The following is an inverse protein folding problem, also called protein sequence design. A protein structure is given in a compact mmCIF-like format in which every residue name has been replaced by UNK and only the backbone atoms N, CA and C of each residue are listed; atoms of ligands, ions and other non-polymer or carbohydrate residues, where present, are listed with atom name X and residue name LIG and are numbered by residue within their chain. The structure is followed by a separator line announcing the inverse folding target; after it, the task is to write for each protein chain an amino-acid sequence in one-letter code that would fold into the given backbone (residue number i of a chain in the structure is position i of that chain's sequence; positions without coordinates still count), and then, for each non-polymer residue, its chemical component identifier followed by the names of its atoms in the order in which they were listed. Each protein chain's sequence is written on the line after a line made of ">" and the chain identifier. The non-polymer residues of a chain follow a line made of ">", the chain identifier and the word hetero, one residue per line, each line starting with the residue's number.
data_IF_084301001825
#
_entry.id   IF_084301001825
#
_cell.length_a   1.000
_cell.length_b   1.000
_cell.length_c   1.000
_cell.angle_alpha   90.00
_cell.angle_beta   90.00
_cell.angle_gamma   90.00
#
_symmetry.space_group_name_H-M   'P 1'
#
loop_
_entity.id
_entity.type
_entity.pdbx_description
1 polymer ?
#
# COMPACT_ATOMS: atom_id res chain seq x y z
N UNK A 1 34.70 -40.73 34.01
CA UNK A 1 33.83 -40.50 32.84
C UNK A 1 33.64 -41.56 33.02
N UNK A 2 31.97 -41.68 32.75
CA UNK A 2 30.67 -42.25 32.19
C UNK A 2 31.12 -42.85 30.73
N UNK A 3 30.90 -44.18 30.91
CA UNK A 3 31.21 -44.93 29.42
C UNK A 3 29.47 -45.50 28.74
N UNK A 4 29.37 -44.53 27.60
CA UNK A 4 28.70 -44.48 26.60
C UNK A 4 28.42 -45.95 26.36
N UNK A 5 27.40 -46.30 27.19
CA UNK A 5 26.68 -48.06 26.51
C UNK A 5 26.71 -47.72 25.06
N UNK A 6 27.06 -48.55 24.31
CA UNK A 6 26.80 -48.38 22.76
C UNK A 6 25.49 -49.54 22.38
N UNK A 7 24.39 -48.78 22.25
CA UNK A 7 23.03 -49.25 21.55
C UNK A 7 23.45 -50.33 20.51
N UNK A 8 23.04 -51.68 20.69
CA UNK A 8 22.28 -52.57 19.77
C UNK A 8 22.31 -52.21 18.70
N UNK A 9 23.30 -52.52 17.45
CA UNK A 9 22.75 -52.10 15.92
C UNK A 9 21.24 -52.45 15.73
N UNK A 10 20.83 -53.73 15.96
CA UNK A 10 19.13 -54.07 15.74
C UNK A 10 18.58 -53.23 16.10
N UNK A 11 18.41 -52.50 17.42
CA UNK A 11 17.87 -52.02 18.12
C UNK A 11 17.80 -50.04 17.54
N UNK A 12 18.80 -49.95 17.16
CA UNK A 12 18.97 -48.27 16.18
C UNK A 12 18.18 -48.80 14.99
N UNK A 13 17.99 -49.71 14.36
CA UNK A 13 17.82 -50.21 12.74
C UNK A 13 15.70 -49.90 13.08
N UNK A 14 15.97 -50.39 14.28
CA UNK A 14 14.35 -50.55 14.78
C UNK A 14 13.58 -49.06 14.87
N UNK A 15 14.54 -48.54 15.13
CA UNK A 15 13.97 -47.05 15.78
C UNK A 15 14.30 -46.19 14.73
N UNK A 16 15.49 -46.35 13.61
CA UNK A 16 15.16 -45.35 12.30
C UNK A 16 14.08 -46.05 11.32
N UNK A 17 14.05 -46.82 11.46
CA UNK A 17 12.26 -47.48 10.76
C UNK A 17 11.43 -46.49 11.32
N UNK A 18 10.91 -46.96 12.83
CA UNK A 18 10.09 -46.58 13.74
C UNK A 18 9.32 -44.84 13.22
N UNK A 19 10.96 -44.33 13.37
CA UNK A 19 11.20 -42.69 12.74
C UNK A 19 10.53 -42.42 11.59
N UNK A 20 11.07 -43.19 10.23
CA UNK A 20 10.46 -43.03 9.21
C UNK A 20 9.09 -43.56 9.17
N UNK A 21 8.70 -44.04 9.59
CA UNK A 21 6.95 -44.30 9.39
C UNK A 21 6.46 -43.26 9.89
N UNK A 22 7.13 -42.92 11.24
CA UNK A 22 5.76 -41.80 11.64
C UNK A 22 6.10 -40.69 11.04
N UNK A 23 7.40 -40.35 10.83
CA UNK A 23 7.73 -38.97 9.94
C UNK A 23 6.98 -39.08 8.01
N UNK A 24 7.05 -40.65 7.52
CA UNK A 24 6.09 -41.14 6.33
C UNK A 24 4.43 -40.76 6.60
N UNK A 25 4.13 -41.42 7.65
CA UNK A 25 2.51 -41.09 8.43
C UNK A 25 2.33 -39.64 8.16
N UNK A 26 3.11 -38.34 8.57
CA UNK A 26 2.96 -37.41 9.26
C UNK A 26 2.37 -36.10 7.76
N UNK A 27 3.68 -37.08 6.73
CA UNK A 27 4.18 -36.39 5.66
C UNK A 27 2.82 -36.59 4.92
N UNK A 28 2.31 -38.12 4.78
CA UNK A 28 0.59 -38.59 4.09
C UNK A 28 -0.23 -37.43 4.20
N UNK A 29 -0.56 -37.94 6.16
CA UNK A 29 -1.48 -36.56 6.38
C UNK A 29 -1.53 -35.41 6.38
N UNK A 30 -0.79 -34.88 6.21
CA UNK A 30 -0.16 -33.59 5.63
C UNK A 30 -0.22 -32.92 4.41
N UNK A 31 0.11 -33.58 3.21
CA UNK A 31 -0.06 -33.53 2.18
C UNK A 31 -2.32 -34.26 1.51
N UNK A 32 -2.35 -35.09 2.54
CA UNK A 32 -3.48 -34.95 1.93
C UNK A 32 -4.77 -34.56 2.89
N UNK A 33 -4.64 -34.23 3.87
CA UNK A 33 -5.20 -32.74 5.09
C UNK A 33 -5.35 -31.47 4.02
N UNK A 34 -4.81 -31.35 3.46
CA UNK A 34 -4.48 -30.15 2.31
C UNK A 34 -5.30 -29.78 2.08
N UNK A 35 -6.76 -29.84 2.11
CA UNK A 35 -8.31 -29.31 0.68
C UNK A 35 -7.54 -28.77 0.14
N UNK A 36 -6.97 -27.48 0.74
CA UNK A 36 -6.18 -26.29 -0.50
C UNK A 36 -5.52 -27.06 -1.77
N UNK A 37 -4.62 -28.32 -1.56
CA UNK A 37 -3.58 -29.19 -2.24
C UNK A 37 -4.33 -29.74 -2.79
N UNK A 38 -5.45 -30.54 -2.90
CA UNK A 38 -6.10 -31.53 -3.26
C UNK A 38 -7.05 -30.53 -4.64
N UNK A 39 -7.51 -29.40 -4.20
CA UNK A 39 -8.11 -28.37 -4.96
C UNK A 39 -7.68 -28.01 -6.30
N UNK A 40 -6.40 -27.30 -5.21
CA UNK A 40 -5.07 -26.91 -6.66
C UNK A 40 -4.27 -28.00 -7.98
N UNK A 41 -4.76 -29.19 -7.06
CA UNK A 41 -4.25 -30.64 -7.86
C UNK A 41 -5.17 -30.68 -9.20
N UNK A 42 -7.06 -31.13 -8.73
CA UNK A 42 -7.59 -31.33 -9.33
C UNK A 42 -8.23 -29.96 -10.50
N UNK A 43 -7.98 -28.85 -10.17
CA UNK A 43 -7.43 -27.84 -10.71
C UNK A 43 -6.83 -27.73 -12.17
N UNK A 44 -5.52 -28.41 -11.46
CA UNK A 44 -4.01 -28.68 -12.82
C UNK A 44 -4.28 -29.58 -13.49
N UNK A 45 -4.62 -31.04 -13.16
CA UNK A 45 -5.14 -32.22 -13.30
C UNK A 45 -6.13 -32.51 -14.64
N UNK A 46 -7.15 -31.61 -14.39
CA UNK A 46 -8.40 -31.97 -15.32
C UNK A 46 -7.79 -31.05 -16.29
N UNK A 47 -7.18 -31.70 -17.91
CA UNK A 47 -7.14 -30.67 -19.08
C UNK A 47 -8.81 -30.50 -19.97
N UNK A 48 -9.45 -29.99 -19.24
CA UNK A 48 -10.59 -28.58 -19.72
C UNK A 48 -10.02 -27.84 -20.35
N UNK A 49 -10.94 -27.19 -21.47
CA UNK A 49 -10.33 -26.32 -22.13
C UNK A 49 -10.43 -24.85 -21.89
N UNK A 50 -10.71 -24.52 -20.54
CA UNK A 50 -11.07 -23.61 -19.64
C UNK A 50 -10.33 -23.76 -18.47
N UNK A 51 -9.70 -22.81 -17.79
CA UNK A 51 -9.25 -22.84 -15.99
C UNK A 51 -10.61 -22.37 -15.56
N UNK A 52 -10.67 -23.16 -14.03
CA UNK A 52 -11.60 -23.06 -13.46
C UNK A 52 -10.93 -22.12 -11.74
N UNK A 53 -11.13 -20.87 -11.99
CA UNK A 53 -10.52 -20.32 -10.69
C UNK A 53 -11.38 -20.56 -9.52
N UNK A 54 -10.56 -20.74 -8.01
CA UNK A 54 -11.17 -20.88 -7.45
C UNK A 54 -10.89 -19.25 -6.75
N UNK A 55 -12.92 -19.13 -6.82
CA UNK A 55 -13.48 -17.68 -6.24
C UNK A 55 -13.49 -17.95 -5.01
N UNK A 56 -13.47 -18.86 -4.29
CA UNK A 56 -14.79 -18.68 -2.95
C UNK A 56 -13.25 -19.22 -2.06
N UNK A 57 -11.85 -18.73 -2.03
CA UNK A 57 -11.05 -19.31 -0.85
C UNK A 57 -11.58 -18.89 0.36
N UNK A 58 -11.89 -19.06 1.83
CA UNK A 58 -11.81 -18.82 3.20
C UNK A 58 -10.68 -18.48 3.47
N UNK A 59 -10.38 -16.73 4.00
CA UNK A 59 -9.78 -16.36 4.38
C UNK A 59 -8.69 -16.87 5.28
N UNK A 60 -9.72 -17.38 6.53
CA UNK A 60 -8.99 -18.02 7.54
C UNK A 60 -9.18 -19.51 7.80
N UNK A 61 -8.97 -20.13 6.57
CA UNK A 61 -8.84 -21.87 6.18
C UNK A 61 -8.47 -22.25 7.69
N UNK A 62 -8.05 -23.18 8.44
CA UNK A 62 -7.86 -23.61 8.91
C UNK A 62 -6.29 -24.25 8.68
N UNK A 63 -6.11 -24.49 7.70
CA UNK A 63 -4.50 -24.71 7.38
C UNK A 63 -3.51 -23.86 6.92
N UNK A 64 -3.84 -22.76 7.04
CA UNK A 64 -3.38 -20.84 6.93
C UNK A 64 -3.37 -20.37 8.12
N UNK A 65 -4.54 -20.54 9.10
CA UNK A 65 -4.41 -19.72 10.44
C UNK A 65 -3.24 -19.98 10.98
N UNK A 66 -2.35 -20.96 11.13
CA UNK A 66 -1.18 -21.08 11.92
C UNK A 66 -0.11 -20.13 11.26
N UNK A 67 -0.25 -19.62 10.21
CA UNK A 67 1.02 -18.61 9.47
C UNK A 67 0.59 -17.19 9.06
N UNK A 68 -0.66 -17.02 9.72
CA UNK A 68 -1.76 -15.88 9.88
C UNK A 68 -1.26 -14.95 10.94
N UNK A 69 0.36 -14.33 11.06
CA UNK A 69 0.72 -13.21 12.09
C UNK A 69 -0.10 -11.85 12.32
N UNK A 70 -0.67 -11.46 13.31
CA UNK A 70 -1.19 -10.01 13.26
C UNK A 70 0.35 -9.39 13.77
N UNK A 71 0.78 -8.29 13.32
CA UNK A 71 1.67 -7.50 13.28
C UNK A 71 0.75 -6.40 13.99
N UNK A 72 1.82 -6.01 15.41
CA UNK A 72 1.14 -5.01 16.46
C UNK A 72 0.75 -3.94 15.35
N UNK A 73 -0.63 -2.60 16.41
CA UNK A 73 -0.58 -2.04 15.70
C UNK A 73 0.45 -0.79 15.79
N UNK A 74 1.13 -0.20 14.66
CA UNK A 74 1.84 0.40 14.18
C UNK A 74 1.45 1.56 15.52
N UNK A 75 2.11 1.95 16.34
CA UNK A 75 2.16 3.17 17.21
C UNK A 75 3.43 3.88 16.52
N UNK A 76 2.96 4.81 15.71
CA UNK A 76 3.04 6.06 15.69
C UNK A 76 3.44 6.64 16.93
N UNK A 77 4.92 6.27 16.96
CA UNK A 77 5.37 7.30 18.40
C UNK A 77 6.03 8.30 17.34
N UNK A 78 5.70 9.41 18.22
CA UNK A 78 6.45 10.83 17.45
C UNK A 78 8.09 9.76 17.29
N UNK A 79 8.83 10.46 16.26
CA UNK A 79 10.23 10.05 16.10
C UNK A 79 10.68 10.24 17.72
N UNK A 80 11.79 9.74 18.32
CA UNK A 80 12.38 9.98 19.45
C UNK A 80 13.67 10.43 18.68
N UNK A 81 13.96 10.38 17.29
CA UNK A 81 15.04 11.56 16.59
C UNK A 81 14.03 12.75 16.86
N UNK A 82 14.57 13.36 18.03
CA UNK A 82 13.98 15.63 18.18
C UNK A 82 14.03 15.69 16.40
N UNK A 83 14.58 15.72 15.80
CA UNK A 83 15.46 16.18 14.51
C UNK A 83 14.19 16.05 13.12
N UNK A 84 13.27 15.32 13.19
CA UNK A 84 12.23 15.15 12.31
C UNK A 84 10.89 15.76 12.64
N UNK A 85 10.75 16.10 13.75
CA UNK A 85 9.59 16.97 14.27
C UNK A 85 9.95 18.10 15.07
N UNK A 86 11.45 18.29 15.06
CA UNK A 86 12.03 19.70 15.59
C UNK A 86 11.47 20.97 14.21
N UNK A 87 12.10 20.15 13.19
CA UNK A 87 11.85 21.02 12.03
C UNK A 87 10.56 20.74 11.50
N UNK A 88 9.18 20.53 11.76
CA UNK A 88 8.31 20.61 11.43
C UNK A 88 7.62 21.88 11.96
N UNK A 89 7.70 22.98 11.20
CA UNK A 89 7.13 24.13 11.62
C UNK A 89 5.29 24.57 11.48
N UNK A 90 5.13 24.18 10.17
CA UNK A 90 4.31 24.05 9.79
C UNK A 90 2.73 23.03 9.42
N UNK A 91 2.00 22.83 9.88
CA UNK A 91 0.98 21.78 9.14
C UNK A 91 -0.13 22.48 9.28
N UNK A 92 -1.21 21.93 8.41
CA UNK A 92 -2.60 22.10 7.93
C UNK A 92 -3.37 21.19 8.87
N UNK A 93 -4.49 21.56 9.35
CA UNK A 93 -5.51 21.28 9.86
C UNK A 93 -6.01 20.30 9.23
N UNK A 94 -7.52 19.77 10.26
CA UNK A 94 -8.40 19.00 9.62
C UNK A 94 -9.36 20.31 8.92
N UNK A 95 -9.27 21.45 9.54
CA UNK A 95 -10.64 22.35 8.41
C UNK A 95 -9.70 23.21 7.43
N UNK A 96 -8.24 22.89 7.23
CA UNK A 96 -7.62 23.35 5.73
C UNK A 96 -7.13 24.58 6.23
N UNK A 97 -6.80 24.74 7.37
CA UNK A 97 -6.05 25.98 7.91
C UNK A 97 -4.58 25.64 7.81
N UNK A 98 -3.83 26.55 7.66
CA UNK A 98 -2.10 26.47 8.03
C UNK A 98 -2.06 26.71 9.16
N UNK A 99 -1.44 26.18 10.24
CA UNK A 99 -0.89 26.18 11.39
C UNK A 99 0.40 26.10 11.09
N UNK A 100 1.14 27.66 11.92
CA UNK A 100 2.24 27.82 12.87
C UNK A 100 2.43 27.42 13.79
N UNK A 101 3.18 26.13 14.09
CA UNK A 101 4.06 25.96 16.03
C UNK A 101 4.81 27.19 16.64
N UNK A 102 4.46 26.90 17.78
CA UNK A 102 4.97 28.47 18.77
C UNK A 102 6.11 27.80 18.76
N UNK A 103 7.10 28.18 18.64
CA UNK A 103 8.51 28.24 19.27
C UNK A 103 9.76 29.57 19.79
N UNK A 104 10.65 28.76 20.40
CA UNK A 104 11.29 29.52 22.01
C UNK A 104 12.09 30.48 20.63
N UNK A 105 12.33 29.87 19.22
CA UNK A 105 13.90 30.99 18.03
C UNK A 105 12.50 31.67 17.80
N UNK A 106 13.36 33.19 17.37
CA UNK A 106 12.55 33.92 16.30
C UNK A 106 13.06 33.55 14.87
N UNK A 107 11.68 33.67 14.07
CA UNK A 107 11.73 33.35 12.32
C UNK A 107 10.57 34.13 11.93
N UNK A 108 11.04 34.30 10.42
CA UNK A 108 9.86 34.12 9.61
C UNK A 108 9.44 33.50 8.49
N UNK A 109 8.36 33.37 7.93
CA UNK A 109 8.18 32.49 6.92
C UNK A 109 7.20 33.18 5.78
N UNK A 110 7.20 32.57 4.72
CA UNK A 110 6.74 33.28 3.43
C UNK A 110 6.08 32.12 2.99
N UNK A 111 4.58 32.11 1.70
CA UNK A 111 4.12 31.25 1.44
C UNK A 111 4.05 31.65 0.13
N UNK A 112 3.69 30.62 -0.89
CA UNK A 112 3.29 30.53 -1.97
C UNK A 112 2.52 29.54 -2.62
N UNK A 113 1.53 29.86 -3.83
CA UNK A 113 0.62 29.07 -4.15
C UNK A 113 1.59 28.27 -5.35
N UNK A 114 1.73 27.02 -5.37
CA UNK A 114 1.91 25.76 -6.63
C UNK A 114 1.19 25.53 -7.01
N UNK A 115 1.17 25.52 -8.49
CA UNK A 115 -0.18 25.57 -9.85
C UNK A 115 0.82 24.45 -10.58
N UNK A 116 -0.05 23.89 -11.11
CA UNK A 116 0.44 22.83 -12.34
C UNK A 116 0.68 24.13 -13.50
N UNK A 117 1.22 23.88 -14.27
CA UNK A 117 1.68 24.12 -15.75
C UNK A 117 0.54 23.84 -16.42
N UNK A 118 -0.66 24.93 -17.06
CA UNK A 118 -1.42 24.45 -17.91
C UNK A 118 -0.87 24.79 -19.48
N UNK A 119 0.36 24.76 -19.62
CA UNK A 119 0.75 24.46 -21.13
C UNK A 119 2.66 23.55 -20.98
N UNK A 120 2.56 22.82 -19.81
CA UNK A 120 3.44 22.09 -19.73
C UNK A 120 3.23 20.90 -18.39
N UNK A 121 2.61 19.88 -18.64
CA UNK A 121 2.15 19.01 -17.96
C UNK A 121 3.44 18.55 -16.84
N UNK A 122 4.91 18.87 -17.21
CA UNK A 122 5.71 18.20 -16.59
C UNK A 122 6.44 19.22 -15.62
N UNK A 123 5.85 20.96 -15.83
CA UNK A 123 6.35 21.46 -15.12
C UNK A 123 5.20 22.57 -14.00
N UNK A 124 5.60 23.07 -13.04
CA UNK A 124 4.99 23.25 -11.74
C UNK A 124 5.07 25.08 -11.79
N UNK A 125 3.74 25.31 -11.57
CA UNK A 125 4.46 27.46 -11.40
C UNK A 125 4.45 27.77 -10.02
N UNK A 126 4.98 28.77 -9.42
CA UNK A 126 4.83 29.51 -8.07
C UNK A 126 4.51 30.71 -8.37
N UNK A 127 3.59 30.93 -7.42
CA UNK A 127 2.97 32.31 -7.60
C UNK A 127 3.85 33.18 -6.61
N UNK A 128 3.33 34.42 -6.36
CA UNK A 128 3.71 35.68 -5.66
C UNK A 128 4.55 35.06 -4.21
N UNK A 129 5.52 35.32 -3.69
CA UNK A 129 5.98 35.06 -2.46
C UNK A 129 5.20 35.87 -1.56
N UNK A 130 4.28 35.80 -0.62
CA UNK A 130 3.45 36.27 0.30
C UNK A 130 3.82 35.96 1.40
N UNK A 131 3.98 36.81 2.65
CA UNK A 131 4.67 36.70 4.22
C UNK A 131 3.23 35.81 5.05
N UNK A 132 3.75 34.94 5.47
CA UNK A 132 2.62 33.92 6.06
C UNK A 132 2.08 34.84 7.43
N UNK A 133 1.01 34.77 7.49
CA UNK A 133 -0.04 35.24 8.51
C UNK A 133 -0.01 34.51 9.52
N UNK A 134 -0.48 34.47 10.66
CA UNK A 134 -0.42 33.95 11.68
C UNK A 134 -1.54 32.71 11.37
N UNK A 135 -2.43 32.62 11.01
CA UNK A 135 -3.36 31.66 10.41
C UNK A 135 -3.88 31.69 9.11
N UNK A 136 -3.81 30.72 7.88
CA UNK A 136 -4.01 31.05 6.63
C UNK A 136 -5.12 29.89 6.11
N UNK A 137 -6.25 29.83 6.13
CA UNK A 137 -7.23 29.37 5.57
C UNK A 137 -7.33 29.11 3.97
N UNK A 138 -6.38 28.09 3.58
CA UNK A 138 -6.12 27.38 2.56
C UNK A 138 -7.71 27.40 1.51
N UNK A 139 -8.29 26.84 2.21
CA UNK A 139 -9.89 26.61 1.34
C UNK A 139 -10.62 28.18 0.73
N UNK A 140 -10.36 29.29 1.50
CA UNK A 140 -11.25 30.16 1.74
C UNK A 140 -10.19 30.72 0.27
N UNK A 141 -9.05 30.60 0.06
CA UNK A 141 -7.98 31.55 -1.37
C UNK A 141 -8.15 30.21 -2.41
N UNK A 142 -9.11 29.04 -2.06
CA UNK A 142 -9.06 28.19 -3.49
C UNK A 142 -7.54 27.36 -3.46
N UNK A 143 -6.63 27.42 -2.80
CA UNK A 143 -5.54 26.70 -2.95
C UNK A 143 -5.36 25.68 -2.69
N UNK A 144 -4.97 24.74 -3.60
CA UNK A 144 -4.80 23.15 -3.53
C UNK A 144 -3.26 23.01 -2.85
N UNK A 145 -2.36 23.21 -3.57
CA UNK A 145 -0.79 23.23 -2.80
C UNK A 145 -0.16 24.60 -2.53
N UNK A 146 0.42 24.56 -1.03
CA UNK A 146 1.19 25.58 -0.77
C UNK A 146 2.30 25.23 -0.84
N UNK A 147 3.17 26.08 -0.77
CA UNK A 147 4.52 25.80 -0.71
C UNK A 147 4.87 26.89 0.72
N UNK A 148 5.60 26.54 1.80
CA UNK A 148 5.94 27.31 2.53
C UNK A 148 7.67 27.34 2.91
N UNK A 149 8.43 28.53 3.27
CA UNK A 149 9.51 28.55 3.46
C UNK A 149 10.13 29.43 4.75
N UNK A 150 10.24 28.92 5.29
CA UNK A 150 11.02 30.31 6.58
C UNK A 150 12.21 29.80 7.04
N UNK A 151 12.43 31.58 7.65
CA UNK A 151 14.08 31.91 7.29
C UNK A 151 14.12 32.45 8.95
N UNK A 152 15.76 32.26 8.90
CA UNK A 152 16.02 32.77 10.37
C UNK A 152 16.57 34.18 10.64
N UNK A 153 17.08 34.70 11.63
CA UNK A 153 17.37 36.29 11.27
C UNK A 153 18.05 36.77 10.50
N UNK A 154 19.09 35.52 10.36
CA UNK A 154 19.91 35.48 8.82
C UNK A 154 19.84 35.51 7.71
N UNK A 155 18.50 35.35 7.57
CA UNK A 155 18.01 35.24 6.21
C UNK A 155 18.32 33.41 5.78
N UNK A 156 18.55 32.52 6.88
CA UNK A 156 18.71 31.47 5.95
C UNK A 156 17.81 30.80 5.69
N UNK A 157 17.33 30.01 4.97
CA UNK A 157 16.37 28.65 5.01
C UNK A 157 16.72 28.13 5.90
N UNK A 158 15.69 27.74 7.17
CA UNK A 158 15.72 26.59 7.97
C UNK A 158 14.15 25.68 7.98
N UNK A 159 13.48 25.81 6.99
CA UNK A 159 12.28 25.13 6.80
C UNK A 159 11.92 25.59 5.28
N UNK A 160 11.68 24.25 4.51
CA UNK A 160 10.62 24.30 3.98
C UNK A 160 9.98 23.08 3.52
N UNK A 161 8.62 23.30 3.15
CA UNK A 161 7.11 22.44 3.00
C UNK A 161 6.36 22.87 1.90
N UNK A 162 6.18 21.56 1.24
CA UNK A 162 4.42 21.97 0.20
C UNK A 162 3.93 20.69 1.41
N UNK A 163 2.77 21.79 1.49
CA UNK A 163 1.17 21.18 2.07
C UNK A 163 0.54 21.77 0.97
N UNK A 164 -0.50 20.26 1.13
CA UNK A 164 -1.63 19.79 0.52
C UNK A 164 -2.85 19.78 1.44
N UNK A 165 -4.22 20.29 1.21
CA UNK A 165 -5.38 19.89 1.57
C UNK A 165 -6.50 19.54 0.46
N UNK A 166 -6.83 18.76 0.57
CA UNK A 166 -8.07 17.82 -0.49
C UNK A 166 -9.05 19.27 -0.42
N UNK A 167 -9.16 19.78 -1.23
CA UNK A 167 -9.81 20.68 -1.65
C UNK A 167 -11.09 20.54 -1.51
N UNK A 168 -12.38 21.40 -1.02
CA UNK A 168 -13.52 20.82 -0.38
C UNK A 168 -14.67 21.76 -1.46
N UNK A 169 -13.81 22.46 -2.82
CA UNK A 169 -14.51 22.87 -3.90
C UNK A 169 -15.44 22.48 -4.65
N UNK A 170 -16.29 22.23 -4.70
CA UNK A 170 -17.63 21.86 -4.93
C UNK A 170 -16.95 21.74 -6.67
N UNK A 171 -17.06 20.90 -7.90
CA UNK A 171 -16.43 21.27 -9.05
C UNK A 171 -17.09 22.04 -10.05
N UNK A 172 -17.33 22.90 -10.49
CA UNK A 172 -18.04 23.89 -11.39
C UNK A 172 -19.02 23.29 -12.07
N UNK A 173 -19.89 23.56 -12.13
CA UNK A 173 -21.59 22.52 -13.24
C UNK A 173 -21.15 23.16 -14.31
N UNK A 174 -20.59 22.14 -15.03
CA UNK A 174 -19.98 21.89 -16.20
C UNK A 174 -21.47 21.47 -17.02
N UNK A 175 -22.09 22.26 -18.16
CA UNK A 175 -23.39 21.90 -18.19
C UNK A 175 -23.06 20.38 -19.13
N UNK A 176 -21.93 19.83 -19.48
CA UNK A 176 -21.40 18.33 -20.05
C UNK A 176 -21.10 17.68 -18.54
N UNK A 177 -21.56 16.48 -18.73
CA UNK A 177 -21.35 15.81 -17.45
C UNK A 177 -19.71 14.46 -18.05
N UNK A 178 -18.86 15.15 -17.37
CA UNK A 178 -17.51 14.26 -17.28
C UNK A 178 -16.85 14.07 -16.19
N UNK A 179 -17.18 13.00 -15.72
CA UNK A 179 -16.33 12.03 -15.08
C UNK A 179 -15.26 12.13 -14.81
N UNK A 180 -15.30 12.43 -13.08
CA UNK A 180 -13.67 12.47 -13.06
C UNK A 180 -13.42 10.90 -12.63
N UNK A 181 -12.39 10.02 -13.24
CA UNK A 181 -11.61 8.58 -12.81
C UNK A 181 -10.42 8.86 -11.87
N UNK A 182 -10.49 8.15 -10.50
CA UNK A 182 -9.47 8.01 -9.63
C UNK A 182 -9.07 6.59 -9.91
N UNK A 183 -7.83 5.92 -10.49
CA UNK A 183 -7.40 4.73 -10.05
C UNK A 183 -6.10 4.78 -8.86
N UNK A 184 -6.89 3.93 -8.27
CA UNK A 184 -6.04 3.36 -7.05
C UNK A 184 -5.24 2.27 -7.19
N UNK A 185 -4.17 2.22 -7.37
CA UNK A 185 -3.48 0.75 -7.30
C UNK A 185 -2.72 0.29 -5.90
N UNK A 186 -2.80 -0.08 -5.28
CA UNK A 186 -2.30 -1.41 -4.09
C UNK A 186 -1.18 -1.94 -4.41
N UNK A 187 0.28 -1.85 -4.45
CA UNK A 187 1.11 -2.79 -4.96
C UNK A 187 1.41 -4.24 -3.37
N UNK A 188 1.75 -5.17 -4.19
CA UNK A 188 1.99 -6.31 -3.41
C UNK A 188 0.65 -6.74 -2.90
N UNK A 189 -0.18 -6.66 -2.90
CA UNK A 189 -1.35 -7.24 -1.77
C UNK A 189 -2.15 -8.10 -3.07
N UNK A 190 -2.74 -9.25 -2.44
CA UNK A 190 -3.39 -10.47 -2.62
C UNK A 190 -5.25 -10.07 -1.86
N UNK A 191 -6.24 -10.53 -2.62
CA UNK A 191 -7.48 -9.98 -2.20
C UNK A 191 -7.40 -10.86 -0.75
N UNK A 192 -6.81 -12.25 -0.64
CA UNK A 192 -7.18 -12.77 0.85
C UNK A 192 -6.26 -11.68 1.78
N UNK A 193 -5.08 -11.51 1.56
CA UNK A 193 -4.40 -9.92 2.33
C UNK A 193 -5.74 -9.17 2.69
N UNK A 194 -6.12 -8.78 1.75
CA UNK A 194 -7.23 -7.59 1.72
C UNK A 194 -8.05 -7.99 2.44
N UNK A 195 -8.85 -9.30 2.52
CA UNK A 195 -9.92 -9.58 3.64
C UNK A 195 -9.55 -9.61 5.11
N UNK A 196 -8.46 -10.20 5.23
CA UNK A 196 -7.45 -10.35 6.40
C UNK A 196 -6.94 -8.99 7.05
N UNK A 197 -6.37 -8.48 6.73
CA UNK A 197 -5.27 -7.29 7.41
C UNK A 197 -6.47 -5.89 7.47
N UNK A 198 -6.90 -5.77 6.05
CA UNK A 198 -7.69 -4.06 5.53
C UNK A 198 -9.27 -4.36 5.94
N UNK A 199 -9.52 -5.06 7.30
CA UNK A 199 -10.78 -5.14 7.23
C UNK A 199 -11.50 -3.33 7.60
N UNK A 200 -10.64 -2.76 8.29
CA UNK A 200 -11.48 -1.09 8.11
C UNK A 200 -11.59 -0.39 6.75
N UNK A 201 -11.00 -0.61 5.94
CA UNK A 201 -10.80 -0.31 4.44
C UNK A 201 -11.68 -0.95 3.56
N UNK A 202 -11.86 -2.35 3.88
CA UNK A 202 -13.15 -3.12 3.47
C UNK A 202 -14.48 -2.66 3.56
N UNK A 203 -14.95 -2.33 5.28
CA UNK A 203 -15.94 -2.30 5.74
C UNK A 203 -16.57 -0.44 5.26
N UNK A 204 -14.91 0.51 5.27
CA UNK A 204 -15.69 1.80 4.52
C UNK A 204 -15.49 1.76 2.87
N UNK A 205 -15.03 1.08 2.30
CA UNK A 205 -15.36 0.51 0.72
C UNK A 205 -16.90 0.20 0.54
N UNK A 206 -17.47 -1.48 1.38
CA UNK A 206 -18.59 -1.98 1.28
C UNK A 206 -19.52 -0.87 1.99
N UNK A 207 -19.41 -0.01 2.40
CA UNK A 207 -20.15 1.67 2.86
C UNK A 207 -20.49 2.21 1.65
N UNK A 208 -19.79 2.11 0.68
CA UNK A 208 -19.88 2.62 -0.03
C UNK A 208 -21.78 2.40 -1.31
N UNK A 209 -22.49 3.29 -2.12
CA UNK A 209 -23.17 2.83 -2.53
C UNK A 209 -22.29 1.91 -4.19
N UNK A 210 -22.75 0.96 -4.81
CA UNK A 210 -22.18 0.51 -6.08
C UNK A 210 -20.37 -0.47 -5.80
N UNK A 211 -20.42 -0.88 -4.94
CA UNK A 211 -19.49 -1.25 -4.58
C UNK A 211 -19.76 -3.17 -5.51
N UNK A 212 -18.44 -2.99 -6.36
CA UNK A 212 -18.06 -4.21 -7.43
C UNK A 212 -16.65 -4.89 -7.01
N UNK A 213 -16.53 -6.11 -6.35
CA UNK A 213 -15.55 -7.16 -6.49
C UNK A 213 -15.26 -7.99 -7.85
N UNK A 214 -14.51 -7.49 -8.63
CA UNK A 214 -13.81 -8.23 -9.66
C UNK A 214 -13.31 -9.44 -9.37
N UNK A 215 -13.93 -10.45 -8.56
CA UNK A 215 -13.82 -12.00 -8.47
C UNK A 215 -12.63 -12.63 -9.17
N UNK A 216 -12.20 -12.61 -10.59
CA UNK A 216 -12.57 -13.17 -11.98
C UNK A 216 -11.25 -12.14 -12.23
N UNK A 217 -10.54 -11.27 -11.50
CA UNK A 217 -9.58 -10.23 -11.97
C UNK A 217 -8.35 -10.94 -11.64
N UNK A 218 -7.67 -11.26 -12.26
CA UNK A 218 -6.14 -11.69 -11.55
C UNK A 218 -4.98 -10.66 -12.46
N UNK A 219 -3.70 -10.90 -11.67
CA UNK A 219 -2.66 -10.54 -11.63
C UNK A 219 -1.81 -10.89 -13.65
N UNK A 220 -1.83 -10.48 -14.44
CA UNK A 220 -0.90 -11.24 -15.61
C UNK A 220 0.30 -12.01 -15.05
N UNK A 221 1.22 -11.38 -14.18
CA UNK A 221 2.61 -11.19 -13.97
C UNK A 221 3.08 -11.13 -12.72
N UNK A 222 4.16 -11.37 -11.92
CA UNK A 222 5.16 -11.49 -11.03
C UNK A 222 5.30 -9.62 -10.35
N UNK A 223 5.10 -8.81 -11.64
CA UNK A 223 5.82 -7.59 -11.19
C UNK A 223 5.04 -6.70 -11.72
N UNK A 224 5.05 -5.60 -11.38
CA UNK A 224 3.81 -4.91 -11.32
C UNK A 224 3.82 -3.90 -12.69
N UNK A 225 5.22 -3.48 -13.45
CA UNK A 225 4.93 -3.14 -14.93
C UNK A 225 3.98 -4.26 -16.08
N UNK A 226 4.19 -5.54 -15.82
CA UNK A 226 3.45 -6.10 -16.80
C UNK A 226 1.85 -6.36 -16.16
N UNK A 227 1.41 -6.04 -15.49
CA UNK A 227 0.36 -6.12 -14.32
C UNK A 227 -0.71 -4.62 -15.05
N UNK A 228 0.29 -3.44 -15.05
CA UNK A 228 0.12 -2.36 -15.41
C UNK A 228 -0.34 -1.51 -16.89
N UNK A 229 0.46 -2.49 -17.53
CA UNK A 229 0.26 -2.19 -18.82
C UNK A 229 -1.07 -2.93 -19.54
N UNK A 230 -1.41 -3.69 -19.37
CA UNK A 230 -2.87 -4.09 -19.94
C UNK A 230 -3.40 -3.57 -18.85
N UNK A 231 -3.42 -3.32 -18.17
CA UNK A 231 -4.63 -2.88 -17.48
C UNK A 231 -5.03 -1.18 -17.85
N UNK A 232 -3.96 -0.79 -18.20
CA UNK A 232 -4.40 0.62 -18.61
C UNK A 232 -4.55 0.79 -20.12
N UNK A 233 -3.97 -0.16 -20.83
CA UNK A 233 -3.62 0.18 -22.42
C UNK A 233 -4.60 -1.29 -22.80
N UNK A 234 -5.68 -2.00 -22.25
CA UNK A 234 -6.42 -2.78 -23.05
C UNK A 234 -5.70 -4.28 -23.29
N UNK A 235 -4.13 -3.95 -23.63
CA UNK A 235 -3.46 -4.49 -24.73
C UNK A 235 -2.95 -5.56 -23.97
N UNK A 236 -2.76 -6.86 -24.00
CA UNK A 236 -2.26 -8.19 -23.30
C UNK A 236 -1.08 -7.72 -24.14
N UNK A 237 0.08 -8.76 -23.20
CA UNK A 237 1.78 -8.80 -22.76
C UNK A 237 1.74 -9.98 -23.76
N UNK A 238 1.61 -9.54 -25.42
CA UNK A 238 1.92 -10.38 -26.86
C UNK A 238 2.60 -9.13 -27.39
N UNK A 239 3.65 -9.77 -27.61
CA UNK A 239 4.67 -8.56 -29.12
C UNK A 239 4.84 -6.83 -28.96
N UNK A 240 6.39 -7.10 -29.15
CA UNK A 240 7.84 -6.73 -29.23
C UNK A 240 7.15 -5.18 -29.10
N UNK A 241 6.08 -4.15 -29.04
CA UNK A 241 6.36 -3.16 -29.73
C UNK A 241 5.18 -2.07 -28.65
N UNK A 242 5.92 -2.66 -27.10
CA UNK A 242 5.94 -2.00 -26.04
C UNK A 242 7.68 -1.32 -26.26
N UNK A 243 7.68 0.63 -26.34
CA UNK A 243 9.16 0.47 -26.73
C UNK A 243 9.57 1.23 -24.95
N UNK A 244 10.47 -0.18 -24.76
CA UNK A 244 11.05 0.30 -23.22
C UNK A 244 11.74 1.68 -23.37
N UNK A 245 10.98 2.39 -22.51
CA UNK A 245 11.52 3.81 -22.24
C UNK A 245 13.13 3.32 -21.44
N UNK A 246 13.58 3.45 -22.22
CA UNK A 246 15.41 3.68 -21.60
C UNK A 246 15.49 4.67 -21.38
N UNK A 247 15.60 5.00 -19.98
CA UNK A 247 15.90 6.64 -19.66
C UNK A 247 17.22 6.62 -20.08
#
# INVERSE_FOLDING_TARGET
>A
MKHAECMPRKILAIVLLAVFINFFYFYIRFTKNGKFFEELQLLTSHSTSYCRLPLDLDPFDATVRPFIVRIPEIKCTPPKREFAYKNILTFVDDDGVLQTKNTSFKFFCTFCEVRRNDSNEDKVTYGAKNMLPSSLDINSLQIDFLSVECYDDKNKTIYNNTHFHPSSVKPKKSTIYKPSVIVMVIESMSRINFLRFLHKTRKELESLPDVFYMKGFTKQDDNSYPNMVPFLTGLYKLTSFIPFFTS
#
